data_IF_301764094478
#
_entry.id   IF_301764094478
#
_cell.length_a   1.000
_cell.length_b   1.000
_cell.length_c   1.000
_cell.angle_alpha   90.00
_cell.angle_beta   90.00
_cell.angle_gamma   90.00
#
_symmetry.space_group_name_H-M   'P 1'
#
loop_
_entity.id
_entity.type
_entity.pdbx_description
1 polymer ?
#
# COMPACT_ATOMS: atom_id res chain seq x y z
N UNK A 1 -7.28 -52.20 15.78
CA UNK A 1 -7.74 -51.40 15.06
C UNK A 1 -7.73 -50.21 15.83
N UNK A 2 -7.44 -48.85 15.50
CA UNK A 2 -8.19 -47.68 16.51
C UNK A 2 -8.08 -46.44 15.28
N UNK A 3 -9.03 -46.43 14.82
CA UNK A 3 -9.51 -44.89 14.06
C UNK A 3 -9.22 -43.67 14.93
N UNK A 4 -7.84 -43.37 14.92
CA UNK A 4 -7.51 -42.26 15.78
C UNK A 4 -8.36 -40.71 14.35
N UNK A 5 -9.47 -40.38 15.42
CA UNK A 5 -9.61 -38.69 15.15
C UNK A 5 -9.64 -38.38 13.47
N UNK A 6 -10.37 -38.42 12.96
CA UNK A 6 -10.60 -37.58 11.59
C UNK A 6 -10.85 -36.14 11.98
N UNK A 7 -10.22 -35.55 12.30
CA UNK A 7 -10.28 -34.09 12.45
C UNK A 7 -10.73 -33.24 11.35
N UNK A 8 -11.97 -32.94 11.07
CA UNK A 8 -12.66 -32.10 10.15
C UNK A 8 -11.85 -30.48 9.65
N UNK A 9 -11.01 -30.76 8.98
CA UNK A 9 -9.78 -29.86 9.25
C UNK A 9 -10.49 -29.14 7.79
N UNK A 10 -11.71 -28.64 7.87
CA UNK A 10 -12.68 -28.28 6.56
C UNK A 10 -12.94 -27.00 7.89
N UNK A 11 -13.16 -25.80 7.05
CA UNK A 11 -12.29 -24.68 5.82
C UNK A 11 -12.13 -23.47 5.73
N UNK A 12 -11.59 -22.68 6.17
CA UNK A 12 -11.35 -21.14 5.96
C UNK A 12 -10.05 -20.39 6.12
N UNK A 13 -9.53 -20.93 4.92
CA UNK A 13 -8.60 -20.81 3.84
C UNK A 13 -8.78 -19.34 3.90
N UNK A 14 -8.13 -18.45 4.37
CA UNK A 14 -8.42 -16.85 4.38
C UNK A 14 -7.58 -16.67 3.35
N UNK A 15 -7.99 -16.19 2.51
CA UNK A 15 -7.32 -15.72 1.15
C UNK A 15 -6.38 -14.46 1.08
N UNK A 16 -4.73 -14.45 0.98
CA UNK A 16 -4.04 -13.76 1.17
C UNK A 16 -3.91 -12.94 0.32
N UNK A 17 -4.15 -11.20 0.48
CA UNK A 17 -4.26 -10.41 -0.52
C UNK A 17 -2.85 -9.69 -0.25
N UNK A 18 -1.96 -9.91 -1.17
CA UNK A 18 -0.44 -8.38 -1.24
C UNK A 18 -0.22 -7.33 -1.88
N UNK A 19 -0.52 -6.52 -0.95
CA UNK A 19 -0.54 -5.01 -1.40
C UNK A 19 1.30 -4.39 -1.40
N UNK A 20 1.18 -4.25 -2.78
CA UNK A 20 2.52 -3.64 -3.69
C UNK A 20 2.53 -2.05 -3.12
N UNK A 21 3.88 -2.11 -2.26
CA UNK A 21 4.14 -0.59 -2.13
C UNK A 21 5.38 -0.53 -3.27
N UNK A 22 4.77 0.72 -4.16
CA UNK A 22 5.72 0.88 -4.91
C UNK A 22 5.91 2.52 -5.37
N UNK A 23 6.79 3.41 -5.65
CA UNK A 23 7.04 4.42 -6.39
C UNK A 23 7.41 4.64 -8.01
N UNK A 24 6.27 6.28 -7.64
CA UNK A 24 5.89 6.26 -9.28
C UNK A 24 6.65 5.94 -10.11
N UNK A 25 8.27 6.01 -9.84
CA UNK A 25 9.30 5.82 -11.06
C UNK A 25 9.74 4.30 -10.49
N UNK A 26 9.41 3.49 -10.08
CA UNK A 26 9.31 2.08 -9.99
C UNK A 26 8.72 1.02 -10.05
N UNK A 27 8.07 1.08 -11.45
CA UNK A 27 6.65 -0.10 -11.86
C UNK A 27 7.55 -0.81 -12.64
N UNK A 28 7.34 -2.52 -12.54
CA UNK A 28 8.17 -3.11 -13.12
C UNK A 28 7.18 -3.47 -14.57
N UNK A 29 8.48 -3.36 -15.30
CA UNK A 29 8.28 -4.21 -16.71
C UNK A 29 9.10 -5.51 -16.88
N UNK A 30 8.30 -6.09 -17.33
CA UNK A 30 8.52 -8.21 -18.13
C UNK A 30 8.58 -7.70 -19.52
N UNK A 31 10.15 -7.71 -19.25
CA UNK A 31 10.66 -7.26 -20.68
C UNK A 31 11.10 -8.75 -21.78
N UNK A 32 10.07 -8.59 -23.18
CA UNK A 32 10.12 -9.73 -23.83
C UNK A 32 11.39 -9.29 -24.79
N UNK A 33 12.07 -9.91 -25.40
CA UNK A 33 13.38 -9.68 -26.15
C UNK A 33 12.23 -9.33 -27.58
N UNK A 34 12.85 -8.36 -27.83
CA UNK A 34 12.90 -7.49 -28.96
C UNK A 34 11.75 -6.15 -28.90
N UNK A 35 10.81 -5.90 -28.18
CA UNK A 35 10.01 -4.75 -28.11
C UNK A 35 10.34 -4.12 -26.20
N UNK A 36 11.45 -3.62 -26.25
CA UNK A 36 12.07 -3.21 -25.05
C UNK A 36 11.32 -1.50 -24.76
N UNK A 37 10.87 -1.08 -25.80
CA UNK A 37 10.22 0.30 -25.43
C UNK A 37 9.23 0.11 -25.41
N UNK A 38 8.29 -0.47 -26.02
CA UNK A 38 7.01 -0.52 -26.00
C UNK A 38 6.19 -0.95 -24.81
N UNK A 39 7.09 -2.10 -24.44
CA UNK A 39 7.17 -3.26 -22.98
C UNK A 39 7.18 -1.89 -21.43
N UNK A 40 7.94 -0.83 -22.00
CA UNK A 40 8.32 -0.07 -20.78
C UNK A 40 7.05 0.92 -20.85
N UNK A 41 6.55 1.76 -22.02
CA UNK A 41 5.77 2.31 -22.16
C UNK A 41 4.45 2.15 -21.51
N UNK A 42 3.81 0.37 -22.22
CA UNK A 42 2.59 -0.43 -21.37
C UNK A 42 3.00 0.05 -19.88
N UNK A 43 4.30 -0.24 -19.30
CA UNK A 43 4.82 -0.80 -17.81
C UNK A 43 4.12 0.45 -17.04
N UNK A 44 4.49 1.83 -17.85
CA UNK A 44 4.35 3.13 -17.09
C UNK A 44 3.02 3.26 -17.18
N UNK A 45 2.20 3.07 -17.96
CA UNK A 45 0.94 3.51 -18.12
C UNK A 45 0.01 2.83 -17.54
N UNK A 46 0.74 0.91 -17.04
CA UNK A 46 -0.12 0.45 -16.30
C UNK A 46 -0.73 1.12 -14.79
N UNK A 47 -1.75 1.10 -14.58
CA UNK A 47 -2.02 1.57 -13.65
C UNK A 47 -1.80 0.41 -12.66
N UNK A 48 -1.62 0.85 -11.15
CA UNK A 48 -1.03 -0.10 -10.18
C UNK A 48 -2.01 -0.23 -9.13
N UNK A 49 -2.10 -1.27 -8.06
CA UNK A 49 -3.03 -0.96 -6.80
C UNK A 49 -3.02 -0.10 -6.18
N UNK A 50 -1.89 0.89 -5.69
CA UNK A 50 -1.49 1.38 -4.94
C UNK A 50 -2.07 2.87 -5.60
N UNK A 51 -1.96 3.08 -6.65
CA UNK A 51 -2.76 4.50 -7.85
C UNK A 51 -4.40 4.02 -7.94
N UNK A 52 -4.66 2.74 -8.13
CA UNK A 52 -6.09 2.49 -7.91
C UNK A 52 -6.69 2.63 -6.55
N UNK A 53 -6.10 2.63 -5.62
CA UNK A 53 -6.69 3.32 -4.16
C UNK A 53 -6.32 4.69 -3.88
N UNK A 54 -5.83 5.24 -4.51
CA UNK A 54 -5.51 6.91 -4.50
C UNK A 54 -6.31 7.49 -5.34
N UNK A 55 -6.93 6.92 -6.27
CA UNK A 55 -7.90 7.06 -7.40
C UNK A 55 -9.28 6.79 -6.78
N UNK A 56 -9.82 5.79 -5.69
CA UNK A 56 -10.69 5.23 -5.25
C UNK A 56 -10.81 6.28 -3.88
N UNK A 57 -10.08 6.71 -3.11
CA UNK A 57 -10.18 7.70 -2.05
C UNK A 57 -10.62 9.35 -2.41
N UNK A 58 -10.10 9.91 -3.90
CA UNK A 58 -10.66 10.81 -4.72
C UNK A 58 -12.34 10.82 -4.98
N UNK A 59 -12.64 9.50 -5.12
CA UNK A 59 -14.09 9.32 -5.33
C UNK A 59 -14.77 9.06 -4.23
N UNK A 60 -14.61 8.42 -3.42
CA UNK A 60 -15.75 7.42 -2.75
C UNK A 60 -15.10 7.83 -1.39
N UNK A 61 -15.86 8.40 -0.17
CA UNK A 61 -15.64 9.49 0.86
C UNK A 61 -15.46 7.78 1.81
N UNK A 62 -15.98 6.77 1.81
CA UNK A 62 -15.93 5.63 2.86
C UNK A 62 -14.65 5.04 2.40
N UNK A 63 -14.28 4.88 1.26
CA UNK A 63 -12.48 4.91 1.46
C UNK A 63 -11.79 5.63 2.03
N UNK A 64 -11.91 6.91 2.35
CA UNK A 64 -11.02 8.06 2.83
C UNK A 64 -11.20 7.26 3.84
N UNK A 65 -11.99 6.56 4.75
CA UNK A 65 -11.68 6.05 6.47
C UNK A 65 -11.25 4.73 6.57
N UNK A 66 -10.21 4.56 5.33
CA UNK A 66 -9.86 3.21 5.55
C UNK A 66 -8.59 3.45 5.68
N UNK A 67 -7.63 2.54 6.11
CA UNK A 67 -6.12 2.63 5.58
C UNK A 67 -5.74 1.69 4.78
N UNK A 68 -4.47 1.32 3.77
CA UNK A 68 -4.36 1.01 2.75
C UNK A 68 -4.74 -0.88 3.08
N UNK A 69 -4.21 -1.11 3.85
CA UNK A 69 -4.40 -2.67 4.81
C UNK A 69 -6.22 -2.99 4.89
N UNK A 70 -6.67 -2.09 4.71
CA UNK A 70 -7.87 -2.43 5.23
C UNK A 70 -8.74 -2.25 4.21
N UNK A 71 -8.64 -1.67 2.71
CA UNK A 71 -9.64 -2.03 1.52
C UNK A 71 -9.71 -2.99 1.03
N UNK A 72 -8.80 -4.37 0.90
CA UNK A 72 -9.50 -5.66 0.64
C UNK A 72 -10.43 -6.08 1.39
N UNK A 73 -10.79 -6.20 2.94
CA UNK A 73 -11.96 -6.08 3.44
C UNK A 73 -13.17 -5.48 2.76
N UNK A 74 -13.17 -4.13 2.40
CA UNK A 74 -14.50 -3.54 2.22
C UNK A 74 -14.50 -3.57 0.46
N UNK A 75 -13.37 -3.99 -0.70
CA UNK A 75 -13.12 -3.49 -1.66
C UNK A 75 -12.46 -4.82 -2.36
N UNK A 76 -13.29 -4.96 -3.55
CA UNK A 76 -12.45 -6.03 -4.26
C UNK A 76 -11.35 -5.45 -5.32
N UNK A 77 -10.27 -6.10 -5.73
CA UNK A 77 -9.71 -5.67 -7.00
C UNK A 77 -9.95 -6.09 -7.84
N UNK A 78 -10.74 -5.47 -9.35
CA UNK A 78 -11.43 -6.06 -10.32
C UNK A 78 -10.81 -5.07 -11.00
N UNK A 79 -10.25 -5.62 -12.31
CA UNK A 79 -9.64 -4.63 -13.83
C UNK A 79 -9.00 -3.69 -13.24
N UNK A 80 -7.78 -3.70 -12.75
CA UNK A 80 -6.93 -2.07 -12.05
C UNK A 80 -8.04 -1.54 -11.68
N UNK A 81 -9.30 -1.57 -10.37
CA UNK A 81 -9.93 -0.80 -10.20
C UNK A 81 -10.36 -1.40 -8.48
N UNK A 82 -10.55 -0.75 -7.86
CA UNK A 82 -11.55 -0.72 -6.55
C UNK A 82 -13.00 -0.58 -6.61
N UNK A 83 -13.63 -1.81 -6.25
CA UNK A 83 -14.95 -1.83 -6.68
C UNK A 83 -15.73 -2.46 -5.30
N UNK A 84 -16.60 -2.02 -3.85
CA UNK A 84 -16.98 -2.33 -3.40
C UNK A 84 -17.80 -3.61 -3.33
N UNK A 85 -17.14 -4.03 -2.11
CA UNK A 85 -17.25 -5.42 -2.01
C UNK A 85 -18.83 -6.08 -1.40
N UNK A 86 -19.14 -6.53 -1.84
CA UNK A 86 -20.63 -7.56 -1.77
C UNK A 86 -20.83 -8.36 -0.13
N UNK A 87 -19.61 -9.12 -0.46
CA UNK A 87 -19.65 -10.34 0.68
C UNK A 87 -18.20 -10.60 0.89
N UNK A 88 -18.08 -11.48 2.29
CA UNK A 88 -16.77 -12.00 2.65
C UNK A 88 -15.50 -11.39 2.84
N UNK A 89 -15.37 -9.98 3.16
CA UNK A 89 -14.49 -9.15 3.76
C UNK A 89 -13.81 -9.88 4.94
N UNK A 90 -14.28 -10.34 5.76
CA UNK A 90 -13.99 -11.27 6.73
C UNK A 90 -12.80 -12.62 6.53
N UNK A 91 -12.62 -12.93 5.35
CA UNK A 91 -11.90 -14.23 4.93
C UNK A 91 -10.98 -13.67 4.27
N UNK A 92 -10.79 -12.56 4.72
CA UNK A 92 -9.21 -12.01 3.84
C UNK A 92 -8.26 -11.48 4.89
N UNK A 93 -6.99 -11.65 4.35
CA UNK A 93 -6.26 -10.89 5.44
C UNK A 93 -4.85 -10.64 4.39
N UNK A 94 -4.96 -9.20 4.38
CA UNK A 94 -3.92 -8.25 3.75
C UNK A 94 -2.95 -8.22 4.04
N UNK A 95 -1.61 -8.01 3.26
CA UNK A 95 -0.21 -8.35 4.01
C UNK A 95 0.61 -7.58 2.69
N UNK A 96 1.12 -6.11 3.43
CA UNK A 96 2.02 -5.28 2.85
C UNK A 96 3.21 -6.40 2.17
N UNK A 97 3.44 -5.73 1.23
CA UNK A 97 5.03 -6.76 0.85
C UNK A 97 6.50 -6.00 1.82
N UNK A 98 6.88 -6.48 2.04
CA UNK A 98 8.46 -6.61 3.04
C UNK A 98 9.03 -5.58 2.26
N UNK A 99 9.53 -4.47 2.62
CA UNK A 99 10.38 -3.29 1.99
C UNK A 99 11.39 -3.87 2.42
N UNK A 100 12.23 -3.60 2.26
CA UNK A 100 14.33 -3.59 2.38
C UNK A 100 14.40 -2.22 3.35
N UNK A 101 15.07 -2.36 4.26
CA UNK A 101 15.41 -0.74 5.41
C UNK A 101 15.84 0.08 4.69
N UNK A 102 16.91 -0.62 3.76
CA UNK A 102 17.97 0.44 3.05
C UNK A 102 17.01 0.87 2.16
N UNK A 103 16.34 0.93 1.64
CA UNK A 103 15.18 1.25 0.58
C UNK A 103 14.30 2.55 1.51
N UNK A 104 14.94 3.65 1.78
CA UNK A 104 14.56 4.60 2.82
C UNK A 104 12.62 5.01 2.24
N UNK A 105 13.01 5.49 1.40
CA UNK A 105 11.78 5.93 0.32
C UNK A 105 10.84 5.02 0.96
N UNK A 106 10.95 4.05 0.26
CA UNK A 106 9.95 2.95 0.07
C UNK A 106 9.78 2.38 1.53
N UNK A 107 10.65 2.22 2.51
CA UNK A 107 10.17 2.14 3.93
C UNK A 107 9.58 3.13 4.40
N UNK A 108 9.71 4.50 4.45
CA UNK A 108 8.89 6.04 5.11
C UNK A 108 7.56 5.38 4.03
N UNK A 109 7.33 4.99 3.14
CA UNK A 109 6.27 4.52 2.64
C UNK A 109 4.92 3.83 2.62
N UNK A 110 5.93 2.73 3.04
CA UNK A 110 5.01 1.58 3.79
C UNK A 110 4.68 1.94 5.36
N UNK A 111 5.61 2.49 6.06
CA UNK A 111 4.85 3.03 7.17
C UNK A 111 3.92 4.24 7.09
N UNK A 112 3.82 5.06 6.41
CA UNK A 112 2.43 5.77 5.87
C UNK A 112 1.32 5.32 5.33
N UNK A 113 1.02 4.10 4.74
CA UNK A 113 0.20 3.58 4.25
C UNK A 113 -0.02 2.30 5.15
N UNK A 114 0.63 2.18 6.43
CA UNK A 114 -0.02 1.74 7.32
C UNK A 114 -0.83 2.83 8.77
N UNK A 115 -0.78 3.90 8.40
CA UNK A 115 -0.58 4.54 9.44
C UNK A 115 -2.26 5.89 9.05
N UNK A 116 -2.06 5.96 7.71
CA UNK A 116 -2.93 7.53 7.01
C UNK A 116 -3.89 6.99 6.31
N UNK A 117 -4.63 6.87 7.12
CA UNK A 117 -6.27 6.52 5.84
C UNK A 117 -6.10 7.82 4.43
N UNK A 118 -7.12 6.96 3.98
CA UNK A 118 -7.70 8.62 2.93
C UNK A 118 -6.77 8.59 1.78
N UNK A 119 -5.31 8.69 2.09
CA UNK A 119 -4.34 9.12 1.38
C UNK A 119 -4.52 9.15 -0.28
N UNK A 120 -4.71 10.58 -1.07
CA UNK A 120 -5.39 10.94 -2.25
C UNK A 120 -4.34 10.75 -3.40
N UNK A 121 -2.86 11.20 -3.33
CA UNK A 121 -1.98 11.05 -3.94
C UNK A 121 -0.39 10.73 -3.02
N UNK A 122 0.54 10.40 -3.98
CA UNK A 122 2.13 10.68 -3.21
C UNK A 122 2.49 11.45 -2.80
N UNK A 123 2.10 13.06 -3.48
CA UNK A 123 2.17 14.24 -3.01
C UNK A 123 1.81 14.24 -1.67
N UNK A 124 0.60 14.17 -1.23
CA UNK A 124 0.09 13.97 0.33
C UNK A 124 1.03 13.27 0.96
N UNK A 125 1.96 12.10 1.05
CA UNK A 125 3.11 11.58 1.59
C UNK A 125 4.38 12.32 1.98
N UNK A 126 4.32 13.16 0.14
CA UNK A 126 5.65 13.73 -0.09
C UNK A 126 5.44 14.51 1.60
N UNK A 127 4.27 15.91 1.40
CA UNK A 127 4.23 16.74 2.03
C UNK A 127 4.05 15.90 3.93
N UNK A 128 4.28 15.20 3.84
CA UNK A 128 3.84 14.93 5.44
C UNK A 128 5.53 14.19 5.62
N UNK A 129 6.00 13.46 5.13
CA UNK A 129 7.33 13.21 5.10
C UNK A 129 8.40 14.62 5.65
N UNK A 130 8.30 15.20 4.00
CA UNK A 130 8.95 16.97 4.76
C UNK A 130 8.83 17.58 5.56
N UNK A 131 7.40 17.51 6.46
CA UNK A 131 6.82 17.92 7.41
C UNK A 131 7.18 17.51 8.80
N UNK A 132 7.42 16.05 8.48
CA UNK A 132 8.03 14.85 10.30
C UNK A 132 9.67 15.57 10.21
N UNK A 133 9.76 15.52 8.78
CA UNK A 133 11.79 15.97 8.98
C UNK A 133 11.83 17.08 9.52
N UNK A 134 11.43 17.84 8.95
CA UNK A 134 11.17 19.30 9.37
C UNK A 134 11.25 19.68 10.82
N UNK A 135 9.98 18.62 11.27
CA UNK A 135 9.66 18.63 12.58
C UNK A 135 10.84 18.32 13.85
N UNK A 136 11.04 17.17 13.34
CA UNK A 136 12.20 16.34 13.86
C UNK A 136 13.61 17.22 14.01
N UNK A 137 13.95 18.17 13.14
CA UNK A 137 15.01 19.07 12.85
C UNK A 137 14.78 20.08 13.98
N UNK A 138 13.76 21.03 14.02
CA UNK A 138 13.12 22.15 15.23
C UNK A 138 13.52 21.24 16.27
N UNK A 139 13.02 20.02 16.49
CA UNK A 139 12.82 19.50 18.01
C UNK A 139 13.99 18.97 18.28
N UNK A 140 15.30 18.67 17.62
CA UNK A 140 16.53 18.77 17.71
C UNK A 140 17.78 19.73 17.78
N UNK A 141 16.79 21.03 17.77
CA UNK A 141 17.69 22.51 17.71
C UNK A 141 18.00 22.43 19.05
N UNK A 142 18.94 22.49 20.24
CA UNK A 142 18.78 22.86 21.19
C UNK A 142 19.14 24.67 21.14
N UNK A 143 18.25 25.37 22.04
CA UNK A 143 18.11 26.67 22.15
C UNK A 143 19.91 27.18 22.65
N UNK A 144 20.59 27.78 20.95
CA UNK A 144 21.10 28.54 21.26
C UNK A 144 20.74 30.08 21.88
N UNK A 145 20.20 30.61 22.69
CA UNK A 145 20.00 31.56 23.00
C UNK A 145 19.26 32.08 24.25
N UNK A 146 20.83 31.85 25.00
CA UNK A 146 21.30 32.04 26.67
C UNK A 146 22.55 31.95 26.60
N UNK A 147 23.34 33.08 26.14
CA UNK A 147 24.43 33.19 26.42
C UNK A 147 24.87 34.74 25.74
N UNK A 148 24.31 35.82 26.03
CA UNK A 148 25.25 37.21 26.14
C UNK A 148 25.31 37.77 27.37
#
# INVERSE_FOLDING_TARGET
MRRLLGSHMHDRSHAVMRLPVQLPNQKRATFKDGHKEETLEAARSRQTMLESWFQLNQSDPDAQTLLYTDIPYNYVYDRNNWKRRKRGGNKIVARMYVVNVKDAERFYLRMLLLYVPGAASFKFFGRLTTSFMNFQSSSFSPSLAEFR
#
